data_IF_565894384076
#
_entry.id   IF_565894384076
#
_cell.length_a   1.000
_cell.length_b   1.000
_cell.length_c   1.000
_cell.angle_alpha   90.00
_cell.angle_beta   90.00
_cell.angle_gamma   90.00
#
_symmetry.space_group_name_H-M   'P 1'
#
loop_
_entity.id
_entity.type
_entity.pdbx_description
1 polymer ?
#
# COMPACT_ATOMS: atom_id res chain seq x y z
N UNK A 1 17.09 1.30 -8.34
CA UNK A 1 18.04 0.48 -7.31
C UNK A 1 18.71 2.26 -6.60
N UNK A 2 18.41 1.82 -5.53
CA UNK A 2 19.06 2.62 -4.16
C UNK A 2 19.94 3.22 -3.96
N UNK A 3 20.37 1.77 -4.11
CA UNK A 3 22.18 1.58 -3.79
C UNK A 3 23.17 1.31 -5.16
N UNK A 4 23.16 1.73 -6.57
CA UNK A 4 23.97 1.72 -7.53
C UNK A 4 25.53 0.69 -6.95
N UNK A 5 25.26 -0.13 -7.70
CA UNK A 5 26.47 -1.10 -7.18
C UNK A 5 27.01 -1.47 -5.77
N UNK A 6 25.55 -1.53 -4.67
CA UNK A 6 25.80 -1.92 -3.50
C UNK A 6 26.45 -0.78 -2.70
N UNK A 7 26.59 0.27 -2.91
CA UNK A 7 27.46 1.38 -2.06
C UNK A 7 26.83 2.07 -0.76
N UNK A 8 27.36 1.23 -0.04
CA UNK A 8 26.88 1.53 1.29
C UNK A 8 27.09 2.68 2.25
N UNK A 9 27.92 3.59 1.29
CA UNK A 9 28.29 5.05 1.92
C UNK A 9 27.71 6.26 1.85
N UNK A 10 26.77 5.32 0.65
CA UNK A 10 25.51 6.71 0.53
C UNK A 10 24.47 6.56 1.03
N UNK A 11 23.93 7.63 1.50
CA UNK A 11 22.77 8.31 2.71
C UNK A 11 21.89 8.54 2.01
N UNK A 12 20.77 7.42 1.95
CA UNK A 12 19.23 7.74 1.13
C UNK A 12 18.54 8.79 2.14
N UNK A 13 18.35 10.08 1.13
CA UNK A 13 17.39 10.80 1.66
C UNK A 13 15.77 10.87 0.75
N UNK A 14 14.92 10.84 1.86
CA UNK A 14 13.54 11.04 1.33
C UNK A 14 12.60 12.02 2.22
N UNK A 15 12.38 13.34 1.36
CA UNK A 15 11.97 14.70 2.12
C UNK A 15 10.69 14.79 1.78
N UNK A 16 10.29 15.07 2.28
CA UNK A 16 8.33 15.55 1.92
C UNK A 16 8.40 17.16 3.10
N UNK A 17 7.17 17.72 2.22
CA UNK A 17 7.00 18.90 3.11
C UNK A 17 5.10 18.86 3.13
N UNK A 18 4.66 18.98 4.32
CA UNK A 18 2.96 19.32 4.19
C UNK A 18 2.70 20.26 5.03
N UNK A 19 1.39 20.69 4.71
CA UNK A 19 0.96 21.99 5.32
C UNK A 19 0.87 22.06 6.78
N UNK A 20 0.22 20.91 7.37
CA UNK A 20 -0.06 20.71 8.79
C UNK A 20 1.22 20.41 9.72
N UNK A 21 1.98 19.62 9.11
CA UNK A 21 3.53 19.16 10.22
C UNK A 21 4.55 19.91 9.38
N UNK A 22 4.97 20.53 8.55
CA UNK A 22 6.08 21.40 8.42
C UNK A 22 7.30 20.14 7.47
N UNK A 23 8.02 20.45 7.38
CA UNK A 23 8.83 19.59 6.70
C UNK A 23 9.50 18.50 7.50
N UNK A 24 9.67 16.41 6.61
CA UNK A 24 9.77 15.77 7.47
C UNK A 24 10.80 15.26 6.44
N UNK A 25 12.41 14.44 7.07
CA UNK A 25 13.15 13.87 6.22
C UNK A 25 13.41 12.62 6.93
N UNK A 26 13.47 11.60 5.88
CA UNK A 26 14.28 10.59 6.35
C UNK A 26 15.22 10.08 5.87
N UNK A 27 16.24 9.80 6.87
CA UNK A 27 17.83 9.02 6.10
C UNK A 27 17.35 7.54 6.31
N UNK A 28 18.15 7.17 5.46
CA UNK A 28 18.60 5.70 5.69
C UNK A 28 20.57 5.39 5.59
N UNK A 29 20.77 4.84 6.64
CA UNK A 29 22.33 5.09 6.26
C UNK A 29 22.07 3.03 6.78
N UNK A 30 23.26 2.49 6.13
CA UNK A 30 23.48 1.46 6.23
C UNK A 30 24.89 1.36 7.30
N UNK A 31 24.55 0.90 8.45
CA UNK A 31 26.05 0.22 9.19
C UNK A 31 26.62 -0.87 8.75
N UNK A 32 28.15 -0.13 8.37
CA UNK A 32 29.36 -1.15 8.22
C UNK A 32 29.42 -1.93 9.57
N UNK A 33 29.20 -3.45 9.43
CA UNK A 33 28.97 -4.19 10.24
C UNK A 33 30.84 -4.81 10.07
N UNK A 34 30.95 -3.88 11.24
CA UNK A 34 32.98 -4.75 11.56
C UNK A 34 32.65 -5.11 12.40
N UNK A 35 31.64 -6.02 12.98
CA UNK A 35 30.93 -6.76 14.21
C UNK A 35 32.20 -7.95 14.44
N UNK A 36 33.10 -8.01 15.04
CA UNK A 36 34.15 -9.48 15.33
C UNK A 36 32.96 -10.04 16.24
N UNK A 37 32.25 -11.15 15.97
CA UNK A 37 31.94 -12.11 17.15
C UNK A 37 32.70 -13.13 17.31
N UNK A 38 33.24 -13.12 18.65
CA UNK A 38 34.03 -14.30 19.60
C UNK A 38 33.12 -15.35 19.86
N UNK A 39 33.02 -16.29 18.93
CA UNK A 39 32.59 -17.61 19.66
C UNK A 39 32.90 -18.31 20.99
N UNK A 40 31.86 -18.30 22.05
CA UNK A 40 32.14 -19.12 23.06
C UNK A 40 32.30 -20.11 22.39
N UNK A 41 33.07 -21.63 23.18
CA UNK A 41 33.25 -23.04 23.03
C UNK A 41 31.69 -23.68 22.90
N UNK A 42 31.66 -23.90 21.94
CA UNK A 42 30.27 -24.87 21.61
C UNK A 42 29.16 -24.48 20.69
N UNK A 43 29.72 -23.36 20.85
CA UNK A 43 28.79 -22.39 19.76
C UNK A 43 28.96 -22.81 18.42
N UNK A 44 28.44 -23.62 17.56
CA UNK A 44 27.94 -23.36 16.17
C UNK A 44 28.17 -22.43 15.72
N UNK A 45 29.02 -21.63 14.15
CA UNK A 45 28.96 -20.86 13.52
C UNK A 45 27.77 -20.81 12.90
N UNK A 46 26.44 -20.49 13.41
CA UNK A 46 25.19 -20.62 12.50
C UNK A 46 25.54 -19.78 11.30
N UNK A 47 25.36 -19.99 9.94
CA UNK A 47 25.88 -19.74 9.04
C UNK A 47 25.61 -18.06 8.68
N UNK A 48 26.45 -17.39 8.95
CA UNK A 48 26.50 -15.96 9.41
C UNK A 48 26.03 -15.38 8.19
N UNK A 49 24.64 -15.27 8.20
CA UNK A 49 24.52 -13.83 7.44
C UNK A 49 24.20 -12.79 8.09
N UNK A 50 25.44 -11.95 7.35
CA UNK A 50 25.71 -10.73 7.94
C UNK A 50 24.63 -10.09 8.34
N UNK A 51 23.88 -10.17 9.54
CA UNK A 51 22.77 -10.01 10.00
C UNK A 51 23.37 -7.69 9.73
N UNK A 52 22.74 -7.47 8.42
CA UNK A 52 22.93 -5.94 7.85
C UNK A 52 21.78 -4.97 8.55
N UNK A 53 22.32 -4.10 9.16
CA UNK A 53 21.82 -3.01 10.28
C UNK A 53 21.69 -2.12 9.35
N UNK A 54 19.86 -1.40 9.17
CA UNK A 54 20.23 -0.54 9.08
C UNK A 54 19.35 0.75 10.12
N UNK A 55 20.00 1.80 9.91
CA UNK A 55 19.65 2.79 10.55
C UNK A 55 18.66 3.58 10.10
N UNK A 56 17.30 3.74 10.03
CA UNK A 56 16.77 5.22 9.72
C UNK A 56 16.32 6.17 10.93
N UNK A 57 16.70 7.32 10.37
CA UNK A 57 16.43 8.57 11.16
C UNK A 57 15.63 9.45 10.37
N UNK A 58 14.54 9.67 11.55
CA UNK A 58 13.50 10.58 11.39
C UNK A 58 13.14 11.87 11.89
N UNK A 59 13.72 13.11 11.01
CA UNK A 59 13.40 13.96 11.43
C UNK A 59 12.54 14.74 11.48
N UNK A 60 12.19 14.77 12.68
CA UNK A 60 10.42 15.86 12.22
C UNK A 60 10.73 17.27 13.38
N UNK A 61 9.93 18.32 13.32
CA UNK A 61 10.03 19.11 13.72
C UNK A 61 10.16 19.45 15.13
N UNK A 62 10.06 18.27 15.83
CA UNK A 62 9.26 18.27 17.16
C UNK A 62 10.77 17.31 17.59
N UNK A 63 12.03 16.30 16.68
CA UNK A 63 13.06 16.49 17.19
C UNK A 63 13.12 15.03 15.77
N UNK A 64 14.61 14.13 16.43
CA UNK A 64 14.91 13.22 14.94
C UNK A 64 14.48 11.85 16.03
N UNK A 65 13.72 10.90 15.89
CA UNK A 65 13.84 9.87 15.67
C UNK A 65 14.73 8.59 14.85
N UNK A 66 15.13 7.64 15.80
CA UNK A 66 16.38 6.90 15.18
C UNK A 66 15.37 5.14 15.16
N UNK A 67 15.56 4.81 14.50
CA UNK A 67 15.08 3.06 14.63
C UNK A 67 16.18 2.39 13.91
N UNK A 68 16.51 0.94 14.52
CA UNK A 68 17.45 0.12 14.03
C UNK A 68 16.60 -1.08 13.51
N UNK A 69 16.69 -1.47 12.22
CA UNK A 69 16.37 -2.18 11.46
C UNK A 69 17.35 -3.30 11.51
N UNK A 70 17.06 -4.59 12.02
CA UNK A 70 18.16 -5.82 11.68
C UNK A 70 17.15 -6.85 10.93
N UNK A 71 18.22 -7.44 9.80
CA UNK A 71 17.41 -8.46 8.90
C UNK A 71 17.77 -9.93 9.42
N UNK A 72 17.03 -10.46 10.12
CA UNK A 72 17.38 -11.97 11.13
C UNK A 72 16.74 -13.14 10.17
N UNK A 73 17.30 -14.41 10.48
CA UNK A 73 16.64 -15.72 10.15
C UNK A 73 14.99 -15.94 10.42
N UNK A 74 14.76 -15.18 11.55
CA UNK A 74 13.14 -14.81 12.10
C UNK A 74 12.88 -13.99 11.64
N UNK A 75 13.08 -12.98 10.48
CA UNK A 75 12.39 -11.80 10.00
C UNK A 75 13.23 -10.45 10.01
N UNK A 76 12.33 -9.38 9.89
CA UNK A 76 12.84 -8.20 10.13
C UNK A 76 12.22 -7.58 11.36
N UNK A 77 13.33 -7.67 12.35
CA UNK A 77 13.36 -6.43 13.50
C UNK A 77 13.01 -4.95 13.47
N UNK A 78 12.61 -4.41 13.76
CA UNK A 78 12.94 -2.77 13.36
C UNK A 78 12.02 -2.39 15.56
N UNK A 79 12.95 -1.46 15.37
CA UNK A 79 12.67 -0.37 16.57
C UNK A 79 10.86 1.06 16.54
N UNK A 80 10.25 0.25 17.44
CA UNK A 80 8.48 0.66 16.88
C UNK A 80 9.04 2.48 17.29
N UNK A 81 8.63 3.16 15.89
CA UNK A 81 8.27 4.46 16.22
C UNK A 81 7.27 5.06 16.56
N UNK A 82 7.55 6.25 17.79
CA UNK A 82 6.25 6.31 18.03
C UNK A 82 4.99 6.70 17.27
N UNK A 83 4.94 7.63 16.00
CA UNK A 83 4.36 7.75 15.06
C UNK A 83 4.31 6.70 13.73
N UNK A 84 4.22 5.65 14.15
CA UNK A 84 3.72 4.41 13.18
C UNK A 84 2.09 4.25 12.86
N UNK A 85 1.81 5.04 11.34
CA UNK A 85 0.28 4.48 11.03
C UNK A 85 0.35 3.11 10.10
N UNK A 86 -0.94 2.45 10.56
CA UNK A 86 -1.34 1.34 9.87
C UNK A 86 -0.91 1.64 7.94
N UNK A 87 -0.19 1.27 7.30
CA UNK A 87 -0.27 1.40 5.79
C UNK A 87 -0.62 0.14 5.12
N UNK A 88 -0.71 0.20 4.06
CA UNK A 88 -1.53 -0.87 3.18
C UNK A 88 -1.00 -0.36 1.61
N UNK A 89 0.50 -1.21 1.22
CA UNK A 89 1.10 -1.11 0.06
C UNK A 89 0.51 -1.81 -1.08
N UNK A 90 -0.24 -1.13 -2.15
CA UNK A 90 -0.69 -1.46 -3.57
C UNK A 90 0.49 -1.77 -4.64
N UNK A 91 0.71 -2.91 -5.16
CA UNK A 91 1.82 -3.19 -6.20
C UNK A 91 0.86 -3.78 -7.47
N UNK A 92 1.39 -3.26 -8.41
CA UNK A 92 0.58 -4.19 -9.50
C UNK A 92 1.06 -5.93 -9.47
N UNK A 93 1.84 -6.56 -9.48
CA UNK A 93 2.01 -7.94 -9.45
C UNK A 93 1.57 -8.24 -8.04
N UNK A 94 1.34 -7.63 -7.33
CA UNK A 94 0.49 -8.82 -6.00
C UNK A 94 -0.47 -8.31 -5.21
N UNK A 95 -0.86 -6.82 -5.27
CA UNK A 95 -1.48 -6.42 -4.55
C UNK A 95 -3.20 -6.27 -5.24
N UNK A 96 -3.39 -6.88 -6.07
CA UNK A 96 -4.69 -6.85 -6.72
C UNK A 96 -5.15 -8.62 -7.15
N UNK A 97 -4.49 -9.18 -5.67
CA UNK A 97 -5.16 -10.66 -5.73
C UNK A 97 -6.67 -10.47 -5.45
N UNK A 98 -7.29 -11.59 -5.83
CA UNK A 98 -8.49 -11.99 -5.48
C UNK A 98 -8.92 -12.17 -4.28
N UNK A 99 -8.00 -12.88 -3.80
CA UNK A 99 -7.98 -13.67 -2.24
C UNK A 99 -7.78 -12.53 -1.23
N UNK A 100 -6.98 -11.34 -1.52
CA UNK A 100 -6.64 -10.29 -0.33
C UNK A 100 -7.89 -9.23 -0.39
N UNK A 101 -8.24 -8.67 -2.02
CA UNK A 101 -9.56 -8.07 -1.88
C UNK A 101 -10.71 -9.11 -1.24
N UNK A 102 -11.01 -10.55 -1.19
CA UNK A 102 -12.35 -10.99 -0.93
C UNK A 102 -11.96 -10.81 0.92
N UNK A 103 -11.05 -11.10 1.15
CA UNK A 103 -10.31 -11.02 2.68
C UNK A 103 -10.69 -9.10 3.44
N UNK A 104 -9.99 -8.14 2.35
CA UNK A 104 -10.46 -7.09 3.26
C UNK A 104 -11.99 -6.65 2.44
N UNK A 105 -12.97 -7.10 1.66
CA UNK A 105 -14.76 -7.30 1.78
C UNK A 105 -14.89 -7.91 2.83
N UNK A 106 -14.51 -8.98 3.13
CA UNK A 106 -15.25 -9.94 4.57
C UNK A 106 -15.56 -8.98 5.65
N UNK A 107 -13.79 -8.29 5.90
CA UNK A 107 -13.52 -8.16 7.01
C UNK A 107 -14.39 -6.67 7.33
N UNK A 108 -14.39 -5.91 6.60
CA UNK A 108 -15.49 -4.50 6.23
C UNK A 108 -17.12 -5.19 6.14
N UNK A 109 -18.06 -6.35 5.98
CA UNK A 109 -19.04 -6.26 5.81
C UNK A 109 -19.07 -7.57 7.05
N UNK A 110 -18.48 -7.95 7.98
CA UNK A 110 -18.30 -8.39 9.45
C UNK A 110 -18.68 -7.09 9.88
N UNK A 111 -18.23 -5.97 9.17
CA UNK A 111 -18.13 -4.49 10.48
C UNK A 111 -19.53 -4.08 9.38
N UNK A 112 -20.47 -4.55 8.70
CA UNK A 112 -21.70 -3.93 7.83
C UNK A 112 -20.95 -2.54 7.29
N UNK A 113 -20.00 -2.36 6.79
CA UNK A 113 -19.33 -1.20 6.16
C UNK A 113 -19.36 -1.67 4.64
N UNK A 114 -19.19 -2.87 4.37
CA UNK A 114 -19.32 -3.32 2.77
C UNK A 114 -20.38 -2.12 1.71
N UNK A 115 -21.28 -1.46 2.23
CA UNK A 115 -21.91 -0.69 1.33
C UNK A 115 -21.22 0.75 0.73
N UNK A 116 -20.43 0.78 1.51
CA UNK A 116 -19.96 2.31 1.68
C UNK A 116 -18.73 1.51 0.31
N UNK A 117 -18.25 0.51 0.71
CA UNK A 117 -17.45 0.09 -1.30
C UNK A 117 -18.22 0.31 -2.41
N UNK A 118 -19.51 -0.62 -2.34
CA UNK A 118 -20.59 -0.49 -3.13
C UNK A 118 -20.76 0.99 -3.77
N UNK A 119 -21.03 2.13 -2.99
CA UNK A 119 -21.51 3.01 -3.25
C UNK A 119 -20.34 3.93 -3.87
N UNK A 120 -19.15 4.00 -3.31
CA UNK A 120 -18.02 4.41 -4.29
C UNK A 120 -17.75 3.18 -5.83
N UNK A 121 -17.54 2.56 -5.66
CA UNK A 121 -17.71 1.36 -6.90
C UNK A 121 -18.73 2.17 -8.00
N UNK A 122 -20.42 2.53 -7.42
CA UNK A 122 -20.94 2.40 -8.52
C UNK A 122 -21.04 4.04 -8.72
N UNK A 123 -20.18 5.50 -8.15
CA UNK A 123 -19.83 6.18 -8.52
C UNK A 123 -19.40 6.51 -9.45
N UNK A 124 -18.32 5.47 -10.15
CA UNK A 124 -17.78 5.07 -11.54
C UNK A 124 -18.38 4.40 -12.45
N UNK A 125 -18.64 3.36 -11.78
CA UNK A 125 -18.87 2.25 -12.34
C UNK A 125 -20.76 1.57 -12.31
N UNK A 126 -21.71 2.53 -12.60
CA UNK A 126 -23.32 2.29 -12.56
C UNK A 126 -23.52 1.00 -12.92
N UNK A 127 -22.99 0.40 -13.69
CA UNK A 127 -23.64 -1.13 -14.00
C UNK A 127 -23.06 -1.91 -12.76
N UNK A 128 -22.19 -2.40 -11.92
CA UNK A 128 -22.42 -2.99 -10.91
C UNK A 128 -23.14 -2.84 -9.44
N UNK A 129 -23.85 -3.86 -9.94
CA UNK A 129 -25.13 -3.65 -9.26
C UNK A 129 -25.57 -3.95 -7.67
N UNK A 130 -24.36 -5.11 -7.19
CA UNK A 130 -24.40 -5.66 -5.99
C UNK A 130 -22.49 -6.29 -6.07
N UNK A 131 -22.07 -6.47 -5.00
CA UNK A 131 -21.12 -7.03 -4.67
C UNK A 131 -20.77 -7.81 -3.46
N UNK A 132 -20.44 -9.41 -3.74
CA UNK A 132 -20.30 -10.29 -3.13
C UNK A 132 -18.88 -11.22 -2.56
N UNK A 133 -18.75 -11.45 -1.93
CA UNK A 133 -17.63 -12.35 -1.76
C UNK A 133 -17.83 -14.29 -2.30
N UNK A 134 -17.63 -14.99 -3.15
CA UNK A 134 -17.97 -16.23 -3.37
C UNK A 134 -16.82 -17.02 -3.71
N UNK A 135 -17.00 -17.98 -3.02
CA UNK A 135 -15.66 -19.56 -3.13
C UNK A 135 -16.23 -20.37 -4.47
N UNK A 136 -15.84 -20.24 -5.64
CA UNK A 136 -16.26 -21.30 -6.73
C UNK A 136 -15.49 -22.82 -6.26
N UNK A 137 -16.50 -23.78 -6.82
CA UNK A 137 -15.63 -24.99 -6.09
C UNK A 137 -13.99 -25.30 -6.45
N UNK A 138 -13.08 -25.71 -5.70
CA UNK A 138 -11.83 -25.72 -6.00
C UNK A 138 -11.28 -24.69 -6.21
N UNK A 139 -11.69 -23.42 -5.80
CA UNK A 139 -11.00 -22.10 -6.23
C UNK A 139 -10.83 -21.11 -4.88
N UNK A 140 -10.21 -20.30 -5.13
CA UNK A 140 -10.11 -19.18 -4.12
C UNK A 140 -10.95 -18.24 -4.05
N UNK A 141 -11.17 -17.95 -2.93
CA UNK A 141 -12.68 -16.76 -2.49
C UNK A 141 -12.14 -15.27 -3.65
N UNK A 142 -13.32 -15.35 -3.97
CA UNK A 142 -12.62 -13.74 -5.51
C UNK A 142 -14.42 -12.75 -4.84
N UNK A 143 -14.43 -11.37 -5.22
CA UNK A 143 -15.25 -10.67 -5.33
C UNK A 143 -15.71 -11.25 -6.55
N UNK A 144 -17.56 -11.80 -6.47
CA UNK A 144 -18.41 -11.13 -7.65
C UNK A 144 -19.00 -10.36 -7.53
N UNK A 145 -19.73 -9.77 -8.78
CA UNK A 145 -20.62 -8.55 -8.55
C UNK A 145 -21.90 -9.19 -9.62
N UNK A 146 -22.92 -8.75 -9.48
CA UNK A 146 -24.25 -8.58 -10.40
C UNK A 146 -24.20 -7.32 -11.26
N UNK A 147 -23.64 -7.48 -12.54
CA UNK A 147 -23.53 -6.40 -13.66
C UNK A 147 -24.66 -6.86 -14.64
N UNK A 148 -24.91 -5.07 -15.01
CA UNK A 148 -26.16 -4.92 -15.56
C UNK A 148 -26.47 -5.82 -17.04
N UNK A 149 -27.52 -6.30 -17.13
CA UNK A 149 -27.59 -7.20 -18.47
C UNK A 149 -26.88 -8.32 -18.55
N UNK A 150 -26.53 -8.82 -17.14
CA UNK A 150 -26.04 -10.69 -16.60
C UNK A 150 -26.98 -11.05 -15.84
N UNK A 151 -27.61 -12.38 -16.61
CA UNK A 151 -28.52 -12.76 -15.14
C UNK A 151 -28.37 -13.68 -13.85
N UNK A 152 -26.66 -13.24 -14.16
CA UNK A 152 -25.86 -13.84 -12.14
C UNK A 152 -24.62 -13.04 -12.28
N UNK A 153 -24.24 -13.36 -10.96
CA UNK A 153 -22.91 -12.84 -10.34
C UNK A 153 -21.91 -13.50 -11.39
N UNK A 154 -21.04 -12.45 -11.48
CA UNK A 154 -19.31 -12.61 -12.79
C UNK A 154 -18.26 -12.37 -11.55
N UNK A 155 -17.46 -13.39 -11.31
CA UNK A 155 -16.11 -12.36 -10.94
C UNK A 155 -15.66 -11.24 -11.42
N UNK A 156 -15.80 -10.14 -10.37
CA UNK A 156 -14.83 -8.50 -10.94
C UNK A 156 -13.77 -8.72 -12.23
N UNK A 157 -12.89 -9.81 -11.72
CA UNK A 157 -11.91 -9.71 -12.32
C UNK A 157 -12.15 -10.50 -13.94
N UNK A 158 -12.97 -10.87 -14.00
CA UNK A 158 -13.48 -11.51 -15.53
C UNK A 158 -14.22 -10.27 -16.36
N UNK A 159 -15.11 -9.08 -15.54
CA UNK A 159 -15.54 -8.14 -16.31
C UNK A 159 -15.15 -7.30 -16.54
N UNK A 160 -13.57 -6.93 -15.92
CA UNK A 160 -13.04 -5.47 -16.26
C UNK A 160 -11.52 -5.79 -15.28
N UNK A 161 -10.58 -5.37 -15.65
CA UNK A 161 -9.50 -5.36 -14.78
C UNK A 161 -9.25 -4.08 -14.14
N UNK A 162 -9.58 -3.16 -14.86
CA UNK A 162 -10.12 -1.96 -14.39
C UNK A 162 -10.90 -1.18 -13.09
N UNK A 163 -11.90 -1.83 -13.15
CA UNK A 163 -13.12 -2.24 -12.40
C UNK A 163 -12.67 -3.19 -10.72
N UNK A 164 -11.60 -4.42 -11.02
CA UNK A 164 -11.29 -4.66 -10.27
C UNK A 164 -9.84 -4.33 -9.28
N UNK A 165 -9.42 -3.15 -10.13
CA UNK A 165 -8.01 -2.57 -9.46
C UNK A 165 -9.15 -1.31 -9.08
N UNK A 166 -9.45 -0.98 -9.02
CA UNK A 166 -10.76 -0.07 -8.40
C UNK A 166 -10.98 0.12 -7.17
N UNK A 167 -11.45 -1.55 -7.02
CA UNK A 167 -12.36 -2.24 -6.02
C UNK A 167 -11.04 -2.18 -4.68
N UNK A 168 -10.10 -2.69 -5.45
CA UNK A 168 -9.11 -3.00 -4.42
C UNK A 168 -7.91 -1.53 -4.26
N UNK A 169 -8.23 -0.75 -4.58
CA UNK A 169 -7.85 0.94 -4.31
C UNK A 169 -9.13 1.40 -3.11
N UNK A 170 -10.34 1.15 -3.10
CA UNK A 170 -11.26 1.72 -2.25
C UNK A 170 -11.45 0.66 -1.30
N UNK A 171 -11.29 -1.00 -1.36
CA UNK A 171 -10.98 -1.72 -0.09
C UNK A 171 -9.69 -1.37 0.40
N UNK A 172 -8.41 -1.32 0.39
CA UNK A 172 -7.30 -0.80 0.81
C UNK A 172 -7.54 0.30 1.78
N UNK A 173 -8.03 1.61 0.94
CA UNK A 173 -8.49 3.13 2.26
C UNK A 173 -9.82 2.44 3.18
N UNK A 174 -10.82 1.69 2.57
CA UNK A 174 -11.72 1.09 3.58
C UNK A 174 -11.23 0.13 5.02
N UNK A 175 -10.39 -0.15 4.33
CA UNK A 175 -9.07 -0.68 5.38
C UNK A 175 -8.11 -0.29 6.48
N UNK A 176 -7.85 1.00 5.76
CA UNK A 176 -6.67 1.57 6.54
C UNK A 176 -7.31 3.28 7.35
N UNK A 177 -7.94 2.66 8.07
CA UNK A 177 -8.89 3.96 8.67
C UNK A 177 -7.90 4.48 9.56
N UNK A 178 -7.44 6.20 9.50
CA UNK A 178 -6.12 6.97 9.66
C UNK A 178 -5.04 6.46 9.78
N UNK A 179 -4.92 5.74 8.47
CA UNK A 179 -3.58 5.18 8.00
C UNK A 179 -3.00 5.72 6.70
N UNK A 180 -2.12 4.65 5.87
CA UNK A 180 -1.71 5.39 4.75
C UNK A 180 -1.85 4.23 3.75
N UNK A 181 -1.87 4.63 2.39
CA UNK A 181 -2.45 4.03 1.16
C UNK A 181 -1.17 4.40 0.35
N UNK A 182 -0.41 3.40 -0.22
CA UNK A 182 0.22 3.60 -1.04
C UNK A 182 -0.26 2.94 -2.24
N UNK A 183 -0.31 3.58 -3.54
CA UNK A 183 -0.33 2.87 -4.89
C UNK A 183 0.54 3.02 -5.70
N UNK A 184 1.67 2.23 -6.31
CA UNK A 184 2.17 2.05 -7.36
C UNK A 184 1.44 2.56 -8.62
N UNK A 185 1.93 2.77 -9.73
CA UNK A 185 1.54 2.10 -10.72
C UNK A 185 0.01 2.45 -11.08
N UNK A 186 -0.34 3.83 -10.13
CA UNK A 186 -1.67 3.99 -10.06
C UNK A 186 -2.36 4.25 -11.18
N UNK A 187 -1.88 4.41 -12.58
CA UNK A 187 -2.07 5.10 -13.64
C UNK A 187 -2.31 3.97 -14.96
N UNK A 188 -1.83 2.79 -14.59
CA UNK A 188 -1.78 1.22 -15.39
C UNK A 188 -3.28 0.45 -15.06
N UNK A 189 -3.98 0.23 -16.55
CA UNK A 189 -4.72 -0.23 -16.55
C UNK A 189 -6.10 -0.09 -16.29
N UNK A 190 -5.95 1.87 -16.08
CA UNK A 190 -7.65 2.11 -16.09
C UNK A 190 -7.63 2.93 -17.48
N UNK A 191 -8.82 3.12 -17.47
CA UNK A 191 -8.86 4.15 -19.27
C UNK A 191 -9.01 5.47 -18.82
N UNK A 192 -8.21 6.06 -19.29
CA UNK A 192 -7.72 7.85 -19.18
C UNK A 192 -8.81 8.44 -18.49
N UNK A 193 -10.02 8.62 -19.29
CA UNK A 193 -11.42 9.64 -19.03
C UNK A 193 -11.72 9.29 -17.42
N UNK A 194 -11.39 8.18 -16.76
CA UNK A 194 -11.61 8.36 -15.38
C UNK A 194 -11.04 8.84 -14.63
N UNK A 195 -9.71 9.14 -14.41
CA UNK A 195 -9.00 10.33 -13.75
C UNK A 195 -9.54 11.17 -13.02
N UNK A 196 -10.28 11.96 -13.94
CA UNK A 196 -11.00 13.29 -13.47
C UNK A 196 -11.76 13.10 -12.27
N UNK A 197 -12.77 11.74 -12.33
CA UNK A 197 -13.75 11.61 -11.17
C UNK A 197 -13.15 10.71 -10.17
N UNK A 198 -12.12 10.30 -10.40
CA UNK A 198 -11.08 9.61 -9.36
C UNK A 198 -10.51 10.26 -8.50
N UNK A 199 -9.88 11.49 -9.04
CA UNK A 199 -9.62 12.27 -8.26
C UNK A 199 -10.38 13.32 -7.15
N UNK A 200 -11.48 13.64 -7.98
CA UNK A 200 -12.36 14.27 -7.52
C UNK A 200 -13.41 13.33 -6.31
N UNK A 201 -13.02 12.19 -6.27
CA UNK A 201 -13.72 11.15 -5.29
C UNK A 201 -13.87 11.28 -3.85
N UNK A 202 -12.98 13.12 -3.68
CA UNK A 202 -13.28 13.37 -2.35
C UNK A 202 -13.59 15.19 -2.38
N UNK A 203 -13.72 15.46 -3.55
CA UNK A 203 -13.93 17.08 -3.20
C UNK A 203 -15.69 17.11 -3.69
N UNK A 204 -15.93 17.59 -2.80
CA UNK A 204 -17.37 18.32 -2.19
C UNK A 204 -17.13 19.65 -3.25
N UNK A 205 -18.07 20.14 -4.00
CA UNK A 205 -17.48 21.45 -5.19
C UNK A 205 -16.49 22.75 -4.13
N UNK A 206 -15.63 22.83 -4.87
CA UNK A 206 -15.04 24.05 -5.16
C UNK A 206 -14.56 24.28 -6.54
N UNK A 207 -14.68 24.84 -7.70
CA UNK A 207 -13.82 25.37 -8.55
C UNK A 207 -12.61 25.05 -9.19
N UNK A 208 -12.34 24.19 -10.27
CA UNK A 208 -10.87 24.06 -10.47
C UNK A 208 -10.51 25.40 -10.95
N UNK A 209 -9.06 25.47 -10.70
CA UNK A 209 -8.10 25.99 -10.86
C UNK A 209 -7.50 26.17 -12.09
N UNK A 210 -7.42 26.76 -13.17
CA UNK A 210 -7.13 26.57 -14.90
C UNK A 210 -5.12 26.40 -14.87
N UNK A 211 -4.72 25.04 -15.03
CA UNK A 211 -3.34 25.57 -15.18
C UNK A 211 -3.49 25.99 -16.65
N UNK A 212 -3.18 27.47 -16.91
CA UNK A 212 -2.37 28.25 -17.68
C UNK A 212 -1.06 27.29 -18.02
N UNK A 213 -0.69 26.48 -19.20
CA UNK A 213 0.60 26.81 -19.50
C UNK A 213 1.38 28.17 -20.11
N UNK A 214 2.15 28.68 -19.52
CA UNK A 214 2.81 30.06 -20.59
C UNK A 214 4.37 29.63 -20.50
N UNK A 215 4.58 29.80 -21.91
CA UNK A 215 5.72 29.31 -22.53
C UNK A 215 7.13 29.39 -21.87
#
# INVERSE_FOLDING_TARGET
>A
DFFHQFNLDIVVRISFTDSNRGQRTARLVAEKSETLTLPFEGARPDDSIIARKMRVFWDLPEGTHEALIEATSEGIKMSRLPSAYFMVFLNPQTSFSNRDNASRFSDLSEKNKEDQVLIAVQRLFREVKSLTVLTPKGGVPAIWCQYLGIDRKIPVALISQGINKFISIILAIASAPHGAVLIDEIENGMYYKLFPEMWCGGCGGHTYPTFRHYP
#
